data_IF_093125216269
#
_entry.id   IF_093125216269
#
_cell.length_a   1.000
_cell.length_b   1.000
_cell.length_c   1.000
_cell.angle_alpha   90.00
_cell.angle_beta   90.00
_cell.angle_gamma   90.00
#
_symmetry.space_group_name_H-M   'P 1'
#
loop_
_entity.id
_entity.type
_entity.pdbx_description
1 polymer ?
#
# COMPACT_ATOMS: atom_id res chain seq x y z
N UNK A 1 21.82 -19.48 2.51
CA UNK A 1 21.16 -19.73 1.27
C UNK A 1 19.45 -20.18 1.60
N UNK A 2 18.97 -18.96 1.26
CA UNK A 2 17.42 -19.29 2.18
C UNK A 2 17.12 -20.04 0.93
N UNK A 3 16.24 -21.47 1.78
CA UNK A 3 15.46 -22.64 0.97
C UNK A 3 14.38 -22.59 -0.06
N UNK A 4 13.85 -22.77 -1.76
CA UNK A 4 13.16 -22.31 -2.45
C UNK A 4 12.25 -21.97 -2.08
N UNK A 5 11.71 -23.05 -0.62
CA UNK A 5 10.00 -22.67 -0.34
C UNK A 5 9.61 -21.86 0.57
N UNK A 6 10.61 -21.31 1.46
CA UNK A 6 10.73 -19.91 2.06
C UNK A 6 10.66 -19.02 1.48
N UNK A 7 11.70 -18.95 0.36
CA UNK A 7 11.71 -17.66 -0.64
C UNK A 7 10.08 -17.60 -1.75
N UNK A 8 9.59 -19.07 -2.06
CA UNK A 8 8.26 -18.88 -2.89
C UNK A 8 7.37 -17.90 -1.60
N UNK A 9 7.27 -18.39 -0.64
CA UNK A 9 6.33 -18.31 0.90
C UNK A 9 6.69 -16.78 0.90
N UNK A 10 7.88 -16.32 0.95
CA UNK A 10 8.23 -14.65 1.46
C UNK A 10 7.75 -14.11 0.43
N UNK A 11 7.94 -13.96 -1.28
CA UNK A 11 7.24 -13.77 -2.06
C UNK A 11 5.82 -13.58 -2.07
N UNK A 12 5.40 -14.69 -2.07
CA UNK A 12 3.60 -14.99 -2.10
C UNK A 12 2.85 -13.93 -0.53
N UNK A 13 3.31 -13.93 0.03
CA UNK A 13 3.21 -13.10 1.78
C UNK A 13 3.28 -11.48 1.37
N UNK A 14 4.61 -11.41 0.73
CA UNK A 14 5.04 -9.92 0.30
C UNK A 14 3.62 -9.28 -0.58
N UNK A 15 3.10 -10.13 -1.76
CA UNK A 15 2.40 -9.61 -2.36
C UNK A 15 0.61 -9.98 -1.58
N UNK A 16 0.91 -10.54 -0.96
CA UNK A 16 -0.46 -10.67 0.13
C UNK A 16 -0.65 -9.24 0.69
N UNK A 17 0.74 -9.30 1.67
CA UNK A 17 0.78 -7.34 2.50
C UNK A 17 0.63 -6.45 1.63
N UNK A 18 0.85 -6.26 -0.14
CA UNK A 18 0.58 -5.58 -0.82
C UNK A 18 -1.17 -5.22 -0.97
N UNK A 19 -1.84 -6.25 -1.33
CA UNK A 19 -2.88 -6.33 -1.47
C UNK A 19 -3.83 -5.74 -0.64
N UNK A 20 -3.53 -6.05 1.15
CA UNK A 20 -3.95 -5.40 2.01
C UNK A 20 -3.65 -3.67 1.63
N UNK A 21 -2.57 -3.89 1.82
CA UNK A 21 -2.06 -1.98 1.52
C UNK A 21 -3.15 -1.43 0.48
N UNK A 22 -3.56 -1.82 -0.70
CA UNK A 22 -4.26 -0.95 -1.23
C UNK A 22 -5.75 -1.34 -1.30
N UNK A 23 -6.28 -1.79 -0.21
CA UNK A 23 -7.56 -1.60 0.31
C UNK A 23 -7.47 -0.73 1.81
N UNK A 24 -6.47 -0.65 2.19
CA UNK A 24 -6.39 0.72 3.09
C UNK A 24 -6.10 2.01 3.32
N UNK A 25 -5.60 2.31 1.35
CA UNK A 25 -4.89 3.54 1.22
C UNK A 25 -6.42 3.96 0.61
N UNK A 26 -6.62 5.89 1.25
CA UNK A 26 -7.83 5.99 0.68
C UNK A 26 -7.65 6.78 -0.79
N UNK A 27 -8.47 6.71 -1.49
CA UNK A 27 -8.29 6.93 -2.85
C UNK A 27 -9.75 6.76 -3.72
N UNK A 28 -9.82 8.47 -3.89
CA UNK A 28 -11.37 8.64 -4.44
C UNK A 28 -11.22 9.00 -5.64
N UNK A 29 -10.16 9.14 -6.58
CA UNK A 29 -10.31 9.09 -8.09
C UNK A 29 -10.99 10.93 -8.20
N UNK A 30 -11.43 10.47 -9.45
CA UNK A 30 -12.27 11.51 -9.93
C UNK A 30 -13.48 12.57 -8.84
N UNK A 31 -14.33 12.18 -8.38
CA UNK A 31 -15.24 12.54 -7.08
C UNK A 31 -14.02 13.03 -5.85
N UNK A 32 -13.13 12.47 -5.82
CA UNK A 32 -12.40 13.05 -4.50
C UNK A 32 -11.12 14.23 -4.87
N UNK A 33 -11.26 14.48 -6.63
CA UNK A 33 -10.98 15.33 -6.96
C UNK A 33 -11.05 16.80 -7.32
N UNK A 34 -12.68 16.65 -7.11
CA UNK A 34 -13.66 17.68 -6.81
C UNK A 34 -14.61 18.08 -5.42
N UNK A 35 -13.38 17.30 -4.76
CA UNK A 35 -14.15 17.49 -3.25
C UNK A 35 -15.18 17.11 -2.90
N UNK A 36 -16.12 15.56 -3.16
CA UNK A 36 -17.28 15.18 -3.63
C UNK A 36 -17.73 13.81 -2.97
N UNK A 37 -16.00 13.39 -2.47
CA UNK A 37 -15.84 12.09 -0.83
C UNK A 37 -14.63 12.66 -0.66
N UNK A 38 -14.39 11.79 0.12
CA UNK A 38 -13.18 11.36 1.08
C UNK A 38 -11.70 11.17 0.32
N UNK A 39 -10.56 11.36 0.41
CA UNK A 39 -9.73 10.89 -0.39
C UNK A 39 -8.68 11.91 -1.28
N UNK A 40 -7.71 11.02 -1.68
CA UNK A 40 -6.77 11.67 -2.50
C UNK A 40 -7.19 11.93 -3.81
N UNK A 41 -7.63 12.62 -4.78
CA UNK A 41 -7.85 12.72 -6.09
C UNK A 41 -6.97 12.12 -6.83
N UNK A 42 -6.79 10.94 -7.24
CA UNK A 42 -5.41 9.93 -7.78
C UNK A 42 -5.96 8.63 -8.09
N UNK A 43 -5.38 7.74 -8.63
CA UNK A 43 -5.88 6.54 -9.01
C UNK A 43 -5.05 5.35 -7.76
N UNK A 44 -6.04 4.53 -7.40
CA UNK A 44 -5.23 3.78 -6.15
C UNK A 44 -3.80 3.13 -6.53
N UNK A 45 -3.67 2.71 -7.74
CA UNK A 45 -2.76 2.21 -8.21
C UNK A 45 -1.36 2.90 -7.75
N UNK A 46 -1.57 4.25 -8.41
CA UNK A 46 -0.63 5.05 -8.63
C UNK A 46 -0.18 5.45 -7.56
N UNK A 47 -1.02 5.61 -5.84
CA UNK A 47 -0.90 6.48 -4.86
C UNK A 47 -0.33 4.79 -4.19
N UNK A 48 -0.65 3.83 -4.39
CA UNK A 48 -0.52 2.50 -3.56
C UNK A 48 1.19 2.23 -4.47
N UNK A 49 1.60 2.49 -5.27
CA UNK A 49 2.84 2.19 -5.88
C UNK A 49 3.53 3.35 -5.57
N UNK A 50 3.29 4.56 -5.69
CA UNK A 50 4.17 5.07 -5.09
C UNK A 50 4.54 5.40 -3.84
N UNK A 51 3.45 5.34 -2.71
CA UNK A 51 4.11 4.77 -1.53
C UNK A 51 4.75 3.45 -1.28
N UNK A 52 4.57 2.41 -2.30
CA UNK A 52 5.00 1.02 -2.20
C UNK A 52 6.77 1.16 -2.49
N UNK A 53 7.08 2.22 -3.90
CA UNK A 53 8.29 1.91 -4.36
C UNK A 53 9.31 3.33 -3.22
N UNK A 54 8.95 4.55 -2.59
CA UNK A 54 9.28 4.83 -1.78
C UNK A 54 9.88 4.50 -0.49
N UNK A 55 9.02 2.98 0.25
CA UNK A 55 9.31 2.16 0.77
C UNK A 55 10.34 1.11 0.41
N UNK A 56 10.22 0.91 -0.90
CA UNK A 56 11.45 -0.42 -1.68
C UNK A 56 12.72 0.51 -1.96
N UNK A 57 12.62 1.89 -2.14
CA UNK A 57 13.78 2.41 -2.09
C UNK A 57 14.80 2.62 -0.49
N UNK A 58 13.73 3.34 0.47
CA UNK A 58 14.41 3.20 1.54
C UNK A 58 15.03 1.62 2.18
N UNK A 59 14.35 0.60 1.85
CA UNK A 59 14.65 -0.74 1.87
C UNK A 59 16.23 -1.04 1.47
N UNK A 60 15.93 -0.50 0.40
CA UNK A 60 17.58 -1.22 -0.89
C UNK A 60 18.60 -0.19 -0.17
N UNK A 61 17.97 1.35 0.67
CA UNK A 61 19.42 2.19 1.26
C UNK A 61 19.55 2.03 2.70
N UNK A 62 18.87 0.49 3.56
CA UNK A 62 19.01 0.20 4.88
C UNK A 62 19.95 -1.10 4.25
N UNK A 63 19.56 -1.68 3.61
CA UNK A 63 19.95 -3.50 2.84
C UNK A 63 21.53 -2.81 2.56
N UNK A 64 21.57 -2.01 2.04
CA UNK A 64 23.33 -1.60 1.64
C UNK A 64 23.94 -1.06 3.04
N UNK A 65 23.10 -0.59 4.02
CA UNK A 65 23.69 0.04 5.33
C UNK A 65 24.41 -1.41 6.21
N UNK A 66 23.00 -2.04 6.52
CA UNK A 66 23.67 -3.20 7.60
C UNK A 66 23.93 -4.53 6.99
N UNK A 67 24.01 -4.63 5.52
CA UNK A 67 24.09 -5.61 4.64
C UNK A 67 22.84 -6.62 4.90
N UNK A 68 23.13 -7.73 4.18
CA UNK A 68 21.92 -8.89 3.68
C UNK A 68 21.75 -10.03 5.24
N UNK A 69 22.03 -9.40 6.52
CA UNK A 69 22.33 -11.48 7.41
C UNK A 69 20.92 -10.80 7.57
N UNK A 70 20.35 -11.98 7.73
CA UNK A 70 19.23 -12.70 8.25
C UNK A 70 18.38 -11.77 9.35
N UNK A 71 19.61 -11.32 10.65
CA UNK A 71 19.56 -10.94 11.86
C UNK A 71 18.83 -9.68 11.31
N UNK A 72 19.09 -8.84 10.14
CA UNK A 72 18.62 -7.52 9.82
C UNK A 72 17.75 -7.19 8.64
N UNK A 73 16.68 -8.49 8.29
CA UNK A 73 15.53 -8.32 8.04
C UNK A 73 14.75 -7.49 8.11
N UNK A 74 14.37 -7.54 9.48
CA UNK A 74 13.80 -6.91 10.35
C UNK A 74 14.07 -5.11 10.11
N UNK A 75 14.83 -4.73 10.15
CA UNK A 75 15.40 -3.34 9.85
C UNK A 75 14.91 -3.13 8.29
N UNK A 76 15.66 -4.26 7.66
CA UNK A 76 15.17 -3.68 6.31
C UNK A 76 14.08 -3.34 6.16
N UNK A 77 12.56 -4.63 6.43
CA UNK A 77 11.36 -4.25 6.43
C UNK A 77 10.53 -3.10 6.93
N UNK A 78 11.37 -3.10 8.25
CA UNK A 78 10.59 -1.57 9.21
C UNK A 78 11.56 -0.29 8.49
N UNK A 79 12.44 -0.05 7.82
CA UNK A 79 12.94 1.24 7.12
C UNK A 79 11.89 1.07 5.73
N UNK A 80 11.49 0.10 5.08
CA UNK A 80 10.60 -0.14 3.64
C UNK A 80 9.05 0.47 4.10
N UNK A 81 8.89 0.10 5.41
CA UNK A 81 7.52 0.71 6.05
C UNK A 81 7.15 1.53 6.56
N UNK A 82 8.68 2.64 7.03
CA UNK A 82 8.73 3.54 7.58
C UNK A 82 8.47 5.12 6.29
N UNK A 83 9.38 4.25 5.99
CA UNK A 83 9.76 5.30 3.36
C UNK A 83 8.17 5.10 3.11
N UNK A 84 7.18 4.10 3.46
CA UNK A 84 5.97 4.36 2.60
C UNK A 84 5.34 4.85 3.31
N UNK A 85 5.07 5.12 4.49
CA UNK A 85 4.65 5.56 5.46
C UNK A 85 4.53 7.24 5.20
N UNK A 86 6.06 7.50 5.42
CA UNK A 86 6.30 9.07 5.02
C UNK A 86 5.51 9.55 4.09
N UNK A 87 5.98 9.05 2.83
CA UNK A 87 5.35 9.48 1.40
C UNK A 87 3.52 9.18 1.47
N UNK A 88 3.16 8.62 2.29
CA UNK A 88 1.93 8.83 2.33
C UNK A 88 1.24 10.03 3.44
N UNK A 89 1.65 9.82 4.36
CA UNK A 89 1.09 10.56 5.41
C UNK A 89 1.19 12.13 4.78
N UNK A 90 2.17 12.18 4.14
CA UNK A 90 3.13 13.39 3.56
C UNK A 90 1.69 13.73 2.47
N UNK A 91 1.58 12.89 1.96
CA UNK A 91 0.66 13.25 0.54
C UNK A 91 -1.03 13.56 0.96
N UNK A 92 -0.86 12.68 2.24
CA UNK A 92 -2.64 13.19 2.79
C UNK A 92 -2.11 14.21 3.70
N UNK A 93 -1.67 14.62 3.92
CA UNK A 93 -1.43 16.40 4.59
C UNK A 93 -1.42 17.50 3.65
N UNK A 94 -0.80 17.38 2.68
CA UNK A 94 -0.47 18.22 1.74
C UNK A 94 -2.02 17.90 1.21
N UNK A 95 -2.64 17.30 1.03
CA UNK A 95 -4.41 16.74 0.39
C UNK A 95 -4.99 17.72 1.58
N UNK A 96 -4.87 17.47 2.45
CA UNK A 96 -5.70 18.17 3.49
C UNK A 96 -5.95 19.55 3.42
N UNK A 97 -4.59 20.23 3.21
CA UNK A 97 -4.43 21.62 3.01
C UNK A 97 -4.76 22.39 2.20
N UNK A 98 -4.56 21.66 0.90
CA UNK A 98 -5.88 22.00 -0.54
C UNK A 98 -6.92 22.20 -0.24
N UNK A 99 -7.67 20.83 0.71
CA UNK A 99 -9.24 20.60 0.55
C UNK A 99 -9.63 22.05 1.52
N UNK A 100 -8.96 22.44 2.77
CA UNK A 100 -9.38 23.03 3.26
C UNK A 100 -8.93 24.67 2.88
N UNK A 101 -7.40 25.01 2.30
CA UNK A 101 -7.29 26.45 2.14
C UNK A 101 -7.34 26.42 0.73
N UNK A 102 -7.64 25.50 0.06
CA UNK A 102 -7.61 26.24 -1.85
C UNK A 102 -9.22 25.58 -1.93
N UNK A 103 -9.63 24.55 -1.18
CA UNK A 103 -11.24 24.38 -2.13
C UNK A 103 -12.40 25.03 -0.69
N UNK A 104 -12.03 25.19 0.38
CA UNK A 104 -12.53 25.34 1.49
C UNK A 104 -13.87 24.49 2.31
N UNK A 105 -13.06 23.16 2.00
CA UNK A 105 -13.95 22.24 2.57
C UNK A 105 -13.12 21.53 3.88
N UNK A 106 -14.04 21.47 5.18
CA UNK A 106 -13.70 20.54 6.14
C UNK A 106 -13.32 19.18 5.98
N UNK A 107 -12.25 18.48 6.22
CA UNK A 107 -12.62 17.10 6.01
C UNK A 107 -13.12 16.28 7.04
N UNK A 108 -14.29 15.55 6.04
CA UNK A 108 -15.59 14.73 6.95
C UNK A 108 -15.93 13.86 6.02
N UNK A 109 -16.75 12.71 6.48
CA UNK A 109 -16.98 11.41 6.39
C UNK A 109 -18.52 11.14 6.45
N UNK A 110 -19.28 10.57 5.51
CA UNK A 110 -20.44 10.91 5.12
C UNK A 110 -21.01 9.27 5.62
N UNK A 111 -19.90 8.05 5.44
CA UNK A 111 -20.47 6.77 5.88
C UNK A 111 -21.29 6.67 7.56
N UNK A 112 -20.04 7.63 8.36
CA UNK A 112 -20.25 6.97 9.25
C UNK A 112 -20.93 9.02 10.48
N UNK A 113 -21.41 8.49 11.19
CA UNK A 113 -21.95 9.94 11.65
C UNK A 113 -20.90 10.33 12.77
N UNK A 114 -19.98 9.96 13.17
CA UNK A 114 -19.33 9.99 14.32
C UNK A 114 -17.64 9.70 13.90
N UNK A 115 -16.55 10.27 14.10
CA UNK A 115 -15.65 9.70 13.26
C UNK A 115 -14.84 8.72 14.72
N UNK A 116 -14.54 7.33 13.80
CA UNK A 116 -14.29 6.18 15.04
C UNK A 116 -12.98 6.48 15.70
N UNK A 117 -12.27 7.32 15.39
CA UNK A 117 -11.35 7.49 16.49
C UNK A 117 -11.25 8.91 17.19
N UNK A 118 -11.77 10.11 16.68
CA UNK A 118 -11.89 10.94 17.41
C UNK A 118 -13.29 11.38 18.12
N UNK A 119 -14.43 11.06 17.53
CA UNK A 119 -15.54 10.92 18.25
C UNK A 119 -16.29 12.07 17.94
N UNK A 120 -15.84 12.62 17.07
CA UNK A 120 -16.15 14.10 16.87
C UNK A 120 -17.41 13.65 15.36
N UNK A 121 -18.44 14.63 15.78
CA UNK A 121 -19.29 14.32 14.42
C UNK A 121 -19.40 15.05 13.46
N UNK A 122 -19.29 14.28 12.38
CA UNK A 122 -18.84 14.43 10.83
C UNK A 122 -19.92 14.38 9.92
N UNK A 123 -21.32 14.20 10.22
CA UNK A 123 -22.53 14.53 9.64
C UNK A 123 -22.48 16.00 9.26
N UNK A 124 -22.57 16.99 10.42
CA UNK A 124 -23.03 18.17 9.89
C UNK A 124 -22.14 19.13 9.12
N UNK A 125 -20.74 18.69 8.56
CA UNK A 125 -19.50 19.33 7.90
C UNK A 125 -19.99 18.64 6.33
N UNK A 126 -20.66 17.71 6.48
CA UNK A 126 -21.16 17.27 4.75
C UNK A 126 -22.02 18.19 4.00
N UNK A 127 -21.37 18.36 2.59
CA UNK A 127 -22.77 18.88 1.79
C UNK A 127 -23.20 18.03 1.16
N UNK A 128 -24.56 18.85 1.07
CA UNK A 128 -25.42 18.18 0.54
C UNK A 128 -25.31 17.67 -1.10
N UNK A 129 -25.53 16.21 -1.46
CA UNK A 129 -25.31 15.06 -2.62
C UNK A 129 -23.68 15.00 -2.80
N UNK A 130 -22.82 15.22 -1.48
CA UNK A 130 -21.24 14.86 -1.07
C UNK A 130 -21.26 13.03 -0.43
N UNK A 131 -20.47 12.65 -0.71
CA UNK A 131 -19.98 11.39 0.20
C UNK A 131 -18.59 11.62 0.62
N UNK A 132 -18.67 12.67 1.66
CA UNK A 132 -17.58 13.60 2.47
C UNK A 132 -16.69 14.02 1.52
N UNK A 133 -15.50 14.79 2.29
CA UNK A 133 -14.72 15.66 1.85
C UNK A 133 -13.30 15.17 2.27
N UNK A 134 -12.43 15.74 1.59
CA UNK A 134 -10.67 15.73 1.90
C UNK A 134 -10.43 14.29 2.89
N UNK A 135 -9.79 14.45 3.68
CA UNK A 135 -9.35 13.18 4.11
C UNK A 135 -9.25 13.29 5.75
N UNK A 136 -10.73 12.71 6.91
CA UNK A 136 -10.57 12.68 7.91
C UNK A 136 -9.57 11.80 8.43
N UNK A 137 -10.09 11.68 10.05
CA UNK A 137 -8.93 11.18 10.53
C UNK A 137 -8.52 9.68 10.61
N UNK A 138 -9.95 9.42 10.30
CA UNK A 138 -9.78 8.35 10.10
C UNK A 138 -9.72 7.49 8.89
N UNK A 139 -9.94 8.34 8.04
CA UNK A 139 -9.21 7.88 6.16
C UNK A 139 -7.53 7.96 6.53
N UNK A 140 -6.84 8.72 7.28
CA UNK A 140 -5.71 9.03 7.59
C UNK A 140 -4.76 7.72 8.29
N UNK A 141 -5.41 7.44 9.07
CA UNK A 141 -4.64 6.37 9.98
C UNK A 141 -5.05 5.05 9.23
N UNK A 142 -6.17 4.84 8.84
CA UNK A 142 -6.36 3.68 7.63
C UNK A 142 -5.28 3.68 6.21
N UNK A 143 -4.56 5.06 5.94
CA UNK A 143 -3.90 5.41 4.80
C UNK A 143 -2.84 4.83 5.34
N UNK A 144 -2.32 5.46 6.49
CA UNK A 144 -0.84 4.99 6.91
C UNK A 144 -0.73 3.56 7.46
N UNK A 145 -1.93 2.89 8.02
CA UNK A 145 -1.49 1.52 7.91
C UNK A 145 -1.57 0.40 6.85
N UNK A 146 -2.36 1.59 5.84
CA UNK A 146 -2.20 0.76 4.49
C UNK A 146 -0.58 1.19 3.68
N UNK A 147 -0.18 2.13 3.90
CA UNK A 147 1.33 2.06 3.64
C UNK A 147 2.54 1.48 4.05
N UNK A 148 1.85 1.32 5.48
CA UNK A 148 3.28 0.28 6.31
C UNK A 148 2.86 -1.24 5.76
N UNK A 149 1.79 -1.55 5.79
CA UNK A 149 1.53 -3.01 5.23
C UNK A 149 2.34 -2.92 3.43
N UNK A 150 1.84 -2.08 2.78
CA UNK A 150 2.57 -1.82 1.38
C UNK A 150 4.15 -2.07 1.58
N UNK A 151 4.65 -1.30 2.08
CA UNK A 151 5.90 -0.76 2.50
C UNK A 151 6.63 -2.90 2.81
N UNK A 152 6.25 -3.17 3.78
CA UNK A 152 6.80 -4.06 4.30
C UNK A 152 6.75 -5.35 3.59
N UNK A 153 5.52 -4.87 2.77
CA UNK A 153 5.48 -6.01 1.45
C UNK A 153 6.35 -6.05 0.57
N UNK A 154 5.78 -4.82 0.33
CA UNK A 154 7.43 -4.78 -0.89
C UNK A 154 8.65 -5.13 -0.30
N UNK A 155 9.22 -4.73 0.82
CA UNK A 155 10.69 -4.70 0.99
C UNK A 155 10.53 -6.10 1.31
N UNK A 156 9.67 -7.17 1.62
CA UNK A 156 9.55 -8.55 2.00
C UNK A 156 10.19 -9.34 0.14
N UNK A 157 9.49 -8.25 -0.77
CA UNK A 157 9.45 -9.08 -1.82
C UNK A 157 11.32 -8.98 -2.55
N UNK A 158 11.69 -7.34 -1.78
CA UNK A 158 12.91 -7.45 -1.96
C UNK A 158 13.80 -8.34 -1.66
N UNK A 159 13.58 -8.10 -0.22
CA UNK A 159 14.60 -8.97 0.45
C UNK A 159 14.64 -10.27 -0.16
N UNK A 160 13.59 -11.07 -0.42
CA UNK A 160 13.95 -12.31 -0.70
C UNK A 160 14.28 -12.75 -2.48
N UNK A 161 14.18 -11.40 -3.31
CA UNK A 161 14.84 -11.47 -4.20
C UNK A 161 16.63 -11.07 -4.24
N UNK A 162 16.46 -10.56 -3.59
CA UNK A 162 18.30 -9.97 -3.18
C UNK A 162 19.05 -11.32 -2.71
N UNK A 163 18.18 -12.29 -2.34
CA UNK A 163 18.92 -13.54 -1.16
C UNK A 163 19.40 -14.64 -2.65
N UNK A 164 18.32 -14.45 -3.90
CA UNK A 164 18.69 -15.14 -5.53
C UNK A 164 19.39 -14.18 -6.13
N UNK A 165 19.34 -13.09 -6.65
CA UNK A 165 20.05 -12.30 -7.23
C UNK A 165 21.43 -11.96 -7.19
N UNK A 166 21.61 -11.86 -5.57
CA UNK A 166 22.47 -10.90 -5.43
C UNK A 166 22.72 -8.98 -5.80
N UNK A 167 21.74 -8.99 -6.86
CA UNK A 167 22.11 -7.78 -7.21
C UNK A 167 20.70 -6.71 -6.60
N UNK A 168 21.27 -5.88 -6.34
CA UNK A 168 20.07 -4.60 -5.64
C UNK A 168 19.55 -4.00 -6.70
N UNK A 169 19.78 -4.18 -8.23
CA UNK A 169 18.81 -3.38 -9.06
C UNK A 169 17.78 -4.23 -9.78
N UNK A 170 18.11 -5.46 -9.86
CA UNK A 170 17.66 -6.68 -10.09
C UNK A 170 16.63 -7.16 -9.15
N UNK A 171 16.76 -7.12 -8.29
CA UNK A 171 15.50 -7.34 -7.01
C UNK A 171 14.89 -6.37 -7.00
N UNK A 172 15.20 -5.18 -7.16
CA UNK A 172 13.87 -3.74 -7.35
C UNK A 172 13.28 -3.81 -8.48
N UNK A 173 13.40 -4.27 -9.20
CA UNK A 173 12.94 -4.22 -10.98
C UNK A 173 12.03 -5.39 -11.03
N UNK A 174 11.91 -6.24 -9.71
CA UNK A 174 11.24 -7.23 -10.25
C UNK A 174 10.24 -7.16 -8.80
N UNK A 175 10.46 -6.82 -7.26
CA UNK A 175 10.20 -6.67 -6.68
C UNK A 175 8.38 -5.21 -7.10
N UNK A 176 9.49 -4.26 -7.48
CA UNK A 176 8.71 -3.32 -7.89
C UNK A 176 7.16 -3.77 -9.32
N UNK A 177 7.47 -5.02 -9.94
CA UNK A 177 6.52 -5.35 -10.89
C UNK A 177 5.69 -6.35 -9.70
N UNK A 178 5.91 -6.96 -9.30
CA UNK A 178 5.41 -7.74 -8.18
C UNK A 178 4.32 -6.67 -7.24
N UNK A 179 4.72 -5.50 -6.84
CA UNK A 179 3.93 -5.07 -6.04
C UNK A 179 2.35 -4.11 -7.25
N UNK A 180 3.32 -3.96 -8.50
CA UNK A 180 2.19 -3.43 -9.07
C UNK A 180 1.22 -4.09 -9.63
N UNK A 181 1.27 -5.97 -10.18
CA UNK A 181 0.56 -6.97 -10.33
C UNK A 181 -0.35 -7.02 -9.39
N UNK A 182 0.04 -6.93 -7.50
CA UNK A 182 -0.76 -6.71 -6.67
C UNK A 182 -2.02 -5.95 -6.74
N UNK A 183 -0.88 -4.33 -6.87
CA UNK A 183 -1.90 -3.40 -6.27
C UNK A 183 -2.97 -2.75 -7.36
N UNK A 184 -2.79 -3.76 -8.91
CA UNK A 184 -3.97 -3.71 -10.13
C UNK A 184 -5.21 -4.45 -9.57
N UNK A 185 -4.59 -5.82 -8.79
CA UNK A 185 -5.42 -6.51 -8.92
C UNK A 185 -6.14 -6.38 -7.51
N UNK A 186 -6.23 -5.88 -6.57
CA UNK A 186 -6.61 -5.38 -5.39
C UNK A 186 -7.31 -3.33 -6.01
N UNK A 187 -7.16 -2.86 -7.12
CA UNK A 187 -7.71 -1.77 -6.69
C UNK A 187 -8.83 -1.97 -7.86
N UNK A 188 -9.38 -3.37 -8.68
CA UNK A 188 -10.00 -3.39 -9.49
C UNK A 188 -11.47 -3.95 -8.59
N UNK A 189 -11.08 -4.23 -7.08
CA UNK A 189 -12.06 -4.93 -6.19
C UNK A 189 -12.58 -3.45 -5.44
N UNK A 190 -12.32 -2.62 -5.40
CA UNK A 190 -12.56 -1.40 -4.99
C UNK A 190 -13.65 -0.48 -5.40
N UNK A 191 -14.96 -0.82 -4.33
CA UNK A 191 -16.11 0.00 -5.45
C UNK A 191 -16.72 1.46 -5.13
N UNK A 192 -14.89 2.26 -5.09
CA UNK A 192 -15.77 3.73 -5.22
C UNK A 192 -15.58 4.31 -3.95
N UNK A 193 -15.84 3.67 -2.85
CA UNK A 193 -15.65 3.88 -1.34
C UNK A 193 -14.40 4.31 -0.78
N UNK A 194 -14.37 5.03 0.10
CA UNK A 194 -13.29 5.52 0.43
C UNK A 194 -12.86 5.80 1.88
N UNK A 195 -13.21 6.12 3.03
CA UNK A 195 -13.71 6.21 4.05
C UNK A 195 -12.93 5.78 5.08
N UNK A 196 -11.87 4.73 4.65
CA UNK A 196 -10.62 4.21 5.31
C UNK A 196 -11.30 2.50 6.13
N UNK A 197 -10.97 2.39 6.99
CA UNK A 197 -11.11 0.93 7.36
C UNK A 197 -12.32 -0.02 7.63
N UNK A 198 -13.33 0.81 7.80
CA UNK A 198 -15.03 0.71 8.21
C UNK A 198 -15.80 0.68 6.77
N UNK A 199 -14.92 0.62 5.24
CA UNK A 199 -15.70 0.61 4.50
C UNK A 199 -16.14 -0.32 4.22
N UNK A 200 -17.61 -0.26 3.06
CA UNK A 200 -17.81 -1.88 2.58
C UNK A 200 -16.61 -2.31 1.96
N UNK A 201 -15.96 -1.51 0.77
CA UNK A 201 -14.55 -2.32 0.24
C UNK A 201 -14.03 -3.90 1.23
N UNK A 202 -14.13 -3.85 2.14
CA UNK A 202 -13.49 -4.38 2.74
C UNK A 202 -13.91 -5.68 3.11
N UNK A 203 -15.32 -5.89 2.35
CA UNK A 203 -16.02 -7.19 2.45
C UNK A 203 -15.70 -7.82 1.32
N UNK A 204 -14.93 -7.03 0.19
CA UNK A 204 -14.65 -7.82 -0.89
C UNK A 204 -12.94 -8.38 -0.61
N UNK A 205 -12.12 -8.17 0.65
CA UNK A 205 -10.60 -8.25 0.78
C UNK A 205 -10.69 -9.42 0.37
N UNK A 206 -11.30 -10.46 1.22
CA UNK A 206 -11.00 -11.99 1.11
C UNK A 206 -10.88 -12.60 -0.56
N UNK A 207 -12.02 -12.34 -1.39
CA UNK A 207 -11.76 -12.08 -2.67
C UNK A 207 -10.30 -11.93 -3.26
N UNK A 208 -10.06 -10.83 -2.60
CA UNK A 208 -8.55 -10.02 -3.60
C UNK A 208 -7.01 -10.67 -2.66
N UNK A 209 -7.33 -10.88 -1.61
CA UNK A 209 -6.10 -11.87 -1.07
C UNK A 209 -6.19 -13.02 -1.74
N UNK A 210 -7.43 -13.74 -2.05
CA UNK A 210 -6.96 -14.91 -2.40
C UNK A 210 -6.77 -14.62 -4.01
N UNK A 211 -7.27 -14.02 -4.68
CA UNK A 211 -6.95 -13.78 -6.15
C UNK A 211 -4.62 -13.25 -5.83
N UNK A 212 -4.43 -12.29 -5.15
CA UNK A 212 -3.45 -12.22 -5.06
C UNK A 212 -2.23 -13.41 -4.66
N UNK A 213 -2.82 -14.09 -3.60
CA UNK A 213 -2.05 -15.80 -3.18
C UNK A 213 -1.93 -16.10 -4.32
N UNK A 214 -3.05 -16.14 -5.33
CA UNK A 214 -2.58 -17.11 -6.45
C UNK A 214 -1.91 -16.50 -7.42
N UNK A 215 -2.07 -14.99 -7.79
CA UNK A 215 -1.39 -14.83 -8.92
C UNK A 215 0.00 -14.31 -8.62
N UNK A 216 0.43 -14.32 -6.83
CA UNK A 216 1.71 -13.88 -6.51
C UNK A 216 2.17 -15.46 -6.47
N UNK A 217 1.89 -15.93 -6.22
CA UNK A 217 2.22 -17.29 -6.18
C UNK A 217 2.99 -18.23 -7.57
N UNK A 218 2.21 -17.64 -8.98
CA UNK A 218 2.76 -17.86 -10.17
C UNK A 218 3.86 -16.88 -10.30
N UNK A 219 3.82 -15.90 -9.91
CA UNK A 219 4.84 -14.51 -9.84
C UNK A 219 6.09 -15.15 -9.31
N UNK A 220 6.07 -15.72 -8.27
CA UNK A 220 7.14 -16.36 -7.17
C UNK A 220 7.66 -17.50 -8.05
N UNK A 221 7.19 -18.34 -8.40
CA UNK A 221 7.37 -19.33 -9.28
C UNK A 221 8.23 -18.82 -10.63
N UNK A 222 7.77 -17.94 -11.27
CA UNK A 222 8.52 -17.53 -12.94
C UNK A 222 10.11 -16.77 -12.22
N UNK A 223 10.10 -15.97 -10.89
CA UNK A 223 10.80 -14.77 -10.65
C UNK A 223 11.69 -16.33 -10.04
N UNK A 224 11.97 -17.06 -9.41
CA UNK A 224 13.11 -18.13 -9.27
C UNK A 224 13.82 -18.58 -10.42
N UNK A 225 12.76 -18.70 -11.42
CA UNK A 225 13.88 -19.23 -13.12
C UNK A 225 14.21 -17.86 -13.74
N UNK A 226 14.06 -17.10 -13.70
CA UNK A 226 14.09 -15.71 -14.48
C UNK A 226 15.39 -15.22 -14.20
N UNK A 227 15.60 -15.00 -12.52
CA UNK A 227 16.24 -13.74 -11.90
C UNK A 227 17.60 -14.41 -11.90
N UNK A 228 18.81 -14.10 -12.40
CA UNK A 228 20.12 -14.82 -12.63
C UNK A 228 20.36 -14.88 -11.19
N UNK A 229 21.16 -16.33 -11.01
CA UNK A 229 21.46 -17.03 -9.90
C UNK A 229 20.12 -17.65 -9.42
N UNK A 230 18.91 -18.01 -10.07
CA UNK A 230 18.01 -18.75 -9.96
C UNK A 230 18.40 -20.20 -9.68
N UNK A 231 18.31 -20.77 -8.42
CA UNK A 231 17.90 -21.92 -7.95
C UNK A 231 17.48 -23.27 -8.90
N UNK A 232 18.23 -24.10 -9.08
CA UNK A 232 17.29 -25.27 -10.00
C UNK A 232 17.08 -26.11 -8.68
N UNK A 233 15.78 -26.15 -9.30
CA UNK A 233 15.01 -26.82 -7.60
C UNK A 233 15.35 -28.20 -7.81
#
# INVERSE_FOLDING_TARGET
MIDPITLILGITLGGVLVCFAVHFIPVGGAPAAMAQTTGIGTGTTMLATGSGLTGLVSAGFMLNAVGAGVDQMALVLASGAVGAMLMLDFTMLIANAIYVWGVGVVPASAKVKYDPITKDRQDLYVSQGTEGHGMPTVCFVSGTLGALFGGVGGSLVYWMLYHVSADPAMSGIFAIGIFLVNSVIASYNIGGTIEGFHDPKFKRLPKAVVASLVATFLCALIAIYVVPGGAVL
#
